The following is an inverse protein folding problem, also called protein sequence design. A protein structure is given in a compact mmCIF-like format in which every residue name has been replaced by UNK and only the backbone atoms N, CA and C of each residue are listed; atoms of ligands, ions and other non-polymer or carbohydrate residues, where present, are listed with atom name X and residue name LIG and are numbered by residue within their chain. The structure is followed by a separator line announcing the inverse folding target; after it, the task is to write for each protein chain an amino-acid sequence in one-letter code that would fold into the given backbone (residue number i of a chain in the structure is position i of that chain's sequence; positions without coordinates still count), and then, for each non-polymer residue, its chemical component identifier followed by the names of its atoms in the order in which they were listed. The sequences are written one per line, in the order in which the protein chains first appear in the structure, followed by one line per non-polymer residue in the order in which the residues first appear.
data_IF_928455564354
#
_entry.id   IF_928455564354
#
_cell.length_a   1.000
_cell.length_b   1.000
_cell.length_c   1.000
_cell.angle_alpha   90.00
_cell.angle_beta   90.00
_cell.angle_gamma   90.00
#
_symmetry.space_group_name_H-M   'P 1'
#
loop_
_entity.id
_entity.type
_entity.pdbx_description
1 polymer ?
#
# COMPACT_ATOMS: atom_id res chain seq x y z
N UNK A 1 -17.82 28.25 2.09
CA UNK A 1 -18.11 26.84 1.87
C UNK A 1 -18.44 26.26 0.88
N UNK A 2 -18.48 27.01 -0.47
CA UNK A 2 -19.70 26.89 -1.49
C UNK A 2 -19.83 25.60 -2.07
N UNK A 3 -18.72 24.92 -1.44
CA UNK A 3 -18.28 23.10 -2.45
C UNK A 3 -19.25 22.07 -1.92
N UNK A 4 -20.02 22.72 -0.91
CA UNK A 4 -21.38 21.75 -0.18
C UNK A 4 -22.34 21.81 -0.55
N UNK A 5 -22.64 22.99 -1.71
CA UNK A 5 -23.98 22.98 -2.79
C UNK A 5 -23.63 22.65 -4.14
N UNK A 6 -22.60 22.05 -4.47
CA UNK A 6 -22.13 21.80 -5.93
C UNK A 6 -21.93 20.30 -5.51
N UNK A 7 -22.99 19.70 -6.52
CA UNK A 7 -22.95 18.29 -7.48
C UNK A 7 -21.19 18.14 -7.86
N UNK A 8 -20.95 18.66 -8.58
CA UNK A 8 -19.57 18.02 -8.92
C UNK A 8 -18.43 18.00 -7.74
N UNK A 9 -18.50 18.60 -6.72
CA UNK A 9 -18.03 18.43 -5.63
C UNK A 9 -18.05 16.92 -4.93
N UNK A 10 -19.23 16.86 -4.76
CA UNK A 10 -20.09 15.35 -4.07
C UNK A 10 -19.64 14.42 -4.88
N UNK A 11 -19.36 14.27 -6.39
CA UNK A 11 -18.74 13.71 -7.38
C UNK A 11 -17.17 13.40 -7.15
N UNK A 12 -16.78 14.14 -6.44
CA UNK A 12 -15.37 14.22 -6.84
C UNK A 12 -14.85 13.66 -5.77
N UNK A 13 -15.43 14.02 -4.80
CA UNK A 13 -15.78 13.43 -3.39
C UNK A 13 -15.37 12.27 -3.07
N UNK A 14 -16.77 11.14 -3.95
CA UNK A 14 -16.74 10.03 -3.85
C UNK A 14 -15.93 9.48 -4.66
N UNK A 15 -15.40 9.66 -5.94
CA UNK A 15 -14.88 9.38 -6.81
C UNK A 15 -13.19 9.04 -5.81
N UNK A 16 -12.65 10.16 -5.67
CA UNK A 16 -11.31 10.55 -4.76
C UNK A 16 -11.35 9.50 -3.39
N UNK A 17 -12.44 9.20 -3.03
CA UNK A 17 -12.39 8.20 -1.61
C UNK A 17 -12.77 6.53 -2.20
N UNK A 18 -13.19 6.30 -3.14
CA UNK A 18 -13.29 5.36 -4.07
C UNK A 18 -12.05 5.01 -4.24
N UNK A 19 -11.64 5.93 -5.00
CA UNK A 19 -9.82 5.31 -5.28
C UNK A 19 -8.71 5.05 -4.38
N UNK A 20 -8.94 6.15 -2.79
CA UNK A 20 -8.35 5.89 -2.38
C UNK A 20 -8.28 4.66 -1.37
N UNK A 21 -9.42 4.19 -1.18
CA UNK A 21 -9.87 2.59 -0.87
C UNK A 21 -9.22 1.80 -1.52
N UNK A 22 -9.60 1.85 -2.96
CA UNK A 22 -9.18 0.99 -3.66
C UNK A 22 -7.58 0.85 -3.76
N UNK A 23 -6.74 1.89 -4.05
CA UNK A 23 -5.38 1.82 -3.61
C UNK A 23 -5.14 1.72 -1.98
N UNK A 24 -5.99 2.01 -1.30
CA UNK A 24 -5.31 1.72 0.29
C UNK A 24 -5.32 -0.01 0.44
N UNK A 25 -6.06 -0.87 0.14
CA UNK A 25 -6.02 -2.04 0.71
C UNK A 25 -5.02 -2.80 0.48
N UNK A 26 -4.50 -2.13 -1.03
CA UNK A 26 -2.89 -2.93 -0.95
C UNK A 26 -2.14 -2.83 0.53
N UNK A 27 -2.29 -1.10 0.79
CA UNK A 27 -1.53 -0.81 1.93
C UNK A 27 -2.04 -1.03 3.37
N UNK A 28 -2.93 -1.82 3.55
CA UNK A 28 -4.23 -2.40 4.78
C UNK A 28 -3.07 -4.13 4.80
N UNK A 29 -3.00 -4.77 3.74
CA UNK A 29 -2.64 -5.70 3.81
C UNK A 29 -1.01 -5.76 3.86
N UNK A 30 -0.57 -4.69 3.61
CA UNK A 30 1.01 -4.89 3.23
C UNK A 30 1.60 -3.88 5.19
N UNK A 31 1.01 -3.24 5.82
CA UNK A 31 0.64 -2.94 7.53
C UNK A 31 0.77 -4.29 8.07
N UNK A 32 -0.16 -4.88 7.76
CA UNK A 32 -0.77 -6.28 7.95
C UNK A 32 0.20 -7.50 8.30
N UNK A 33 0.99 -7.72 6.63
CA UNK A 33 1.83 -8.84 6.78
C UNK A 33 3.19 -7.79 7.62
N UNK A 34 3.59 -6.40 7.65
CA UNK A 34 4.95 -6.45 8.41
C UNK A 34 4.30 -6.43 10.09
N UNK A 35 3.14 -5.87 10.65
CA UNK A 35 2.90 -5.75 11.96
C UNK A 35 2.80 -7.21 12.37
N UNK A 36 2.40 -8.33 11.43
CA UNK A 36 2.70 -9.67 11.80
C UNK A 36 3.49 -10.29 12.14
N UNK A 37 4.86 -9.20 12.19
CA UNK A 37 6.06 -9.68 12.76
C UNK A 37 6.14 -8.74 14.53
N UNK A 38 5.02 -8.53 15.06
CA UNK A 38 5.16 -8.33 16.13
C UNK A 38 4.81 -8.89 17.05
N UNK A 39 4.79 -8.79 18.54
CA UNK A 39 4.04 -9.70 19.39
C UNK A 39 2.53 -9.26 18.77
N UNK A 40 1.65 -10.76 19.16
CA UNK A 40 0.21 -10.15 19.10
C UNK A 40 -0.51 -9.48 19.60
N UNK A 41 0.28 -8.97 20.99
CA UNK A 41 -0.62 -8.07 21.91
C UNK A 41 -0.11 -6.53 21.43
N UNK A 42 0.87 -6.24 19.98
CA UNK A 42 1.49 -5.25 19.67
C UNK A 42 0.52 -4.80 18.13
N UNK A 43 0.30 -6.19 17.85
CA UNK A 43 -0.35 -5.70 15.98
C UNK A 43 -1.36 -5.13 16.50
N UNK A 44 -2.83 -4.94 16.89
CA UNK A 44 -3.81 -4.57 17.26
C UNK A 44 -3.31 -2.76 17.20
N UNK A 45 -2.66 -2.23 17.77
CA UNK A 45 -1.86 -1.31 18.11
C UNK A 45 -0.42 -0.55 16.69
N UNK A 46 0.06 -1.80 16.02
CA UNK A 46 0.87 -1.46 15.03
C UNK A 46 0.09 -1.56 13.71
N UNK A 47 -0.91 -1.66 13.97
CA UNK A 47 -1.98 -1.75 12.66
C UNK A 47 -2.57 -0.38 12.33
N UNK A 48 -3.27 0.41 13.62
CA UNK A 48 -3.72 1.50 14.07
C UNK A 48 -2.85 2.46 13.65
N UNK A 49 -1.63 2.38 14.24
CA UNK A 49 -0.76 3.42 14.31
C UNK A 49 0.14 3.76 12.97
N UNK A 50 0.21 2.57 12.38
CA UNK A 50 0.52 2.38 10.26
C UNK A 50 -0.05 3.02 9.97
N UNK A 51 -1.54 2.71 9.88
CA UNK A 51 -2.42 3.66 9.44
C UNK A 51 -2.52 5.08 9.65
N UNK A 52 -2.63 5.59 11.20
CA UNK A 52 -2.89 6.69 11.73
C UNK A 52 -1.40 7.59 10.89
N UNK A 53 0.03 6.84 11.01
CA UNK A 53 0.69 7.61 10.45
C UNK A 53 0.52 7.99 8.61
N UNK A 54 0.11 6.56 8.13
CA UNK A 54 -0.05 6.72 6.77
C UNK A 54 -1.02 8.18 6.64
N UNK A 55 -1.75 7.93 7.04
CA UNK A 55 -3.13 9.55 6.81
C UNK A 55 -2.19 10.09 7.18
N UNK A 56 -1.65 10.85 8.14
CA UNK A 56 -0.89 12.22 8.02
C UNK A 56 0.41 12.38 7.17
N UNK A 57 0.97 11.07 6.71
CA UNK A 57 1.95 11.28 5.76
C UNK A 57 1.83 12.16 4.42
N UNK A 58 -0.08 11.38 3.88
CA UNK A 58 -0.88 12.01 2.95
C UNK A 58 -1.25 13.31 2.63
N UNK A 59 -2.04 13.49 3.80
CA UNK A 59 -2.13 15.14 4.25
C UNK A 59 -1.04 15.87 4.15
N UNK A 60 0.03 15.63 4.53
CA UNK A 60 1.20 16.73 4.55
C UNK A 60 1.43 16.46 3.18
N UNK A 61 1.71 15.45 2.17
CA UNK A 61 2.15 15.32 1.57
C UNK A 61 1.24 16.69 0.44
N UNK A 62 -0.28 16.11 0.46
CA UNK A 62 -1.56 16.87 0.04
C UNK A 62 -0.56 18.73 0.15
N UNK A 63 -0.92 18.87 1.59
CA UNK A 63 -0.39 20.08 1.70
C UNK A 63 0.38 21.15 1.22
N UNK A 64 1.58 19.92 1.04
CA UNK A 64 3.03 20.64 0.34
C UNK A 64 2.95 20.09 -1.05
N UNK A 65 2.02 20.58 -1.58
CA UNK A 65 1.75 19.83 -3.26
C UNK A 65 2.27 20.94 -3.82
N UNK A 66 2.29 21.80 -3.78
CA UNK A 66 3.36 23.17 -4.49
C UNK A 66 4.99 22.80 -4.28
N UNK A 67 5.25 22.16 -3.62
CA UNK A 67 6.66 21.13 -3.63
C UNK A 67 6.63 19.94 -4.29
N UNK A 68 6.02 19.42 -3.82
CA UNK A 68 5.47 18.12 -4.68
C UNK A 68 5.97 17.76 -6.68
N UNK A 69 4.97 18.91 -6.75
CA UNK A 69 4.72 18.83 -8.38
C UNK A 69 5.83 19.87 -8.72
N UNK A 70 7.04 20.12 -7.94
CA UNK A 70 8.50 20.50 -8.56
C UNK A 70 9.38 19.50 -8.76
N UNK A 71 9.01 18.45 -7.65
CA UNK A 71 9.48 16.81 -8.25
C UNK A 71 9.43 16.53 -8.97
N UNK A 72 8.12 16.59 -10.42
CA UNK A 72 8.05 16.10 -11.26
C UNK A 72 9.21 17.31 -12.85
N UNK A 73 10.11 18.31 -12.03
CA UNK A 73 10.52 19.25 -12.50
C UNK A 73 11.94 18.67 -12.80
N UNK A 74 12.77 17.94 -14.46
CA UNK A 74 13.80 17.24 -14.52
C UNK A 74 15.23 17.76 -14.07
N UNK A 75 15.91 17.15 -12.85
CA UNK A 75 17.13 17.33 -11.91
C UNK A 75 18.49 17.20 -13.06
N UNK A 76 18.57 16.25 -13.72
CA UNK A 76 19.30 16.01 -15.30
C UNK A 76 18.63 15.04 -15.73
N UNK A 77 19.43 14.75 -17.21
CA UNK A 77 19.25 14.33 -18.21
C UNK A 77 20.44 12.86 -18.42
N UNK A 78 19.99 11.34 -18.22
CA UNK A 78 20.86 10.42 -18.43
C UNK A 78 20.39 9.73 -19.32
N UNK A 79 21.34 9.72 -20.51
CA UNK A 79 20.81 8.74 -22.04
C UNK A 79 19.65 9.26 -22.69
N UNK A 80 19.33 10.88 -22.89
CA UNK A 80 18.29 11.32 -23.48
C UNK A 80 17.07 11.07 -22.46
N UNK A 81 17.23 10.58 -21.46
CA UNK A 81 15.88 10.69 -20.18
C UNK A 81 16.27 11.70 -19.27
N UNK A 82 14.80 12.58 -18.87
CA UNK A 82 14.71 13.58 -18.20
C UNK A 82 14.55 12.52 -16.80
N UNK A 83 15.45 13.08 -15.57
CA UNK A 83 15.41 12.16 -14.68
C UNK A 83 15.03 13.20 -13.35
N UNK A 84 13.63 13.09 -12.57
CA UNK A 84 13.10 14.23 -11.72
C UNK A 84 13.39 13.40 -10.91
N UNK A 85 12.58 14.35 -9.39
CA UNK A 85 13.03 14.02 -8.18
C UNK A 85 12.25 12.72 -7.72
N UNK A 86 11.01 12.46 -8.20
CA UNK A 86 9.60 11.85 -8.53
C UNK A 86 10.46 10.47 -8.35
N UNK A 87 10.83 10.66 -9.67
CA UNK A 87 11.60 9.45 -10.31
C UNK A 87 12.64 8.44 -9.60
N UNK A 88 13.33 9.23 -8.84
CA UNK A 88 14.44 8.78 -8.32
C UNK A 88 13.35 7.85 -6.66
N UNK A 89 12.49 8.68 -6.20
CA UNK A 89 11.52 8.27 -5.22
C UNK A 89 10.64 6.84 -5.54
N UNK A 90 10.42 7.07 -6.74
CA UNK A 90 9.89 5.95 -7.23
C UNK A 90 11.32 4.76 -7.57
N UNK A 91 11.92 4.86 -7.91
CA UNK A 91 13.07 4.46 -8.29
C UNK A 91 13.52 2.95 -6.77
N UNK A 92 14.16 4.35 -5.98
CA UNK A 92 14.30 3.96 -4.48
C UNK A 92 13.35 2.94 -3.60
N UNK A 93 12.22 3.80 -3.92
CA UNK A 93 11.32 2.68 -3.55
C UNK A 93 10.85 1.59 -3.31
N UNK A 94 10.89 1.22 -4.69
CA UNK A 94 10.54 0.63 -5.55
C UNK A 94 11.46 -0.94 -5.05
N UNK A 95 12.81 -0.40 -5.49
CA UNK A 95 13.95 -1.35 -5.29
C UNK A 95 13.84 -1.69 -3.26
N UNK A 96 13.63 -0.61 -2.46
CA UNK A 96 13.49 -0.81 -1.67
C UNK A 96 12.39 -2.41 -1.05
N UNK A 97 11.20 -2.02 -1.64
CA UNK A 97 9.65 -2.94 -1.93
C UNK A 97 10.36 -3.95 -2.18
N UNK A 98 11.06 -4.36 -3.07
CA UNK A 98 11.21 -5.58 -4.13
C UNK A 98 12.45 -6.33 -3.08
N UNK A 99 13.14 -5.73 -2.84
CA UNK A 99 14.44 -6.01 -1.89
C UNK A 99 13.36 -6.94 -0.44
N UNK A 100 12.76 -6.10 0.18
CA UNK A 100 12.03 -6.44 1.15
C UNK A 100 10.97 -7.44 1.22
N UNK A 101 10.47 -7.26 0.20
CA UNK A 101 9.08 -8.22 0.13
C UNK A 101 9.64 -9.74 -0.36
N UNK A 102 11.07 -9.60 -1.52
CA UNK A 102 11.57 -11.19 -1.53
C UNK A 102 12.28 -11.50 0.25
N UNK A 103 13.02 -10.88 1.14
CA UNK A 103 13.23 -11.35 2.23
C UNK A 103 11.86 -11.54 3.27
N UNK A 104 10.55 -11.00 2.89
CA UNK A 104 9.78 -11.72 3.52
C UNK A 104 8.98 -12.70 3.40
N UNK A 105 9.41 -12.87 1.96
CA UNK A 105 8.64 -14.59 1.31
C UNK A 105 9.89 -15.26 1.67
N UNK A 106 11.01 -15.30 1.60
CA UNK A 106 12.15 -15.65 2.27
C UNK A 106 11.99 -16.44 3.48
N UNK A 107 11.71 -15.18 4.53
CA UNK A 107 11.45 -16.03 6.28
C UNK A 107 10.11 -16.73 6.16
N UNK A 108 8.89 -16.34 5.27
CA UNK A 108 8.05 -17.03 5.56
C UNK A 108 7.83 -18.14 4.95
N UNK A 109 8.53 -18.61 3.73
CA UNK A 109 9.32 -20.13 3.76
C UNK A 109 10.11 -21.04 4.24
N UNK A 110 10.85 -20.20 5.51
CA UNK A 110 12.04 -21.01 5.90
C UNK A 110 11.48 -21.10 7.08
N UNK A 111 10.51 -20.32 7.86
CA UNK A 111 10.20 -20.53 9.23
C UNK A 111 9.09 -21.92 9.33
N UNK A 112 8.25 -22.04 8.02
CA UNK A 112 7.96 -23.37 8.57
C UNK A 112 8.88 -24.70 8.36
N UNK A 113 10.10 -24.91 8.02
CA UNK A 113 10.73 -25.67 8.45
C UNK A 113 12.24 -26.09 8.96
N UNK A 114 11.29 -24.74 10.04
CA UNK A 114 12.97 -24.28 11.37
C UNK A 114 12.10 -24.71 12.64
N UNK A 115 11.71 -25.94 13.11
CA UNK A 115 11.03 -26.03 14.25
C UNK A 115 11.77 -25.71 15.73
N UNK A 116 13.58 -24.90 15.54
CA UNK A 116 14.22 -24.92 16.53
C UNK A 116 15.02 -24.11 16.01
N UNK A 117 15.18 -22.97 15.40
CA UNK A 117 16.08 -22.00 15.92
C UNK A 117 15.55 -20.57 16.14
N UNK A 118 16.94 -20.05 17.48
CA UNK A 118 16.44 -18.54 18.24
C UNK A 118 16.04 -17.40 17.18
N UNK A 119 14.81 -17.12 17.68
CA UNK A 119 14.72 -15.50 17.44
C UNK A 119 15.42 -14.15 16.71
N UNK A 120 15.86 -14.68 15.74
CA UNK A 120 16.17 -13.51 14.98
C UNK A 120 15.74 -12.23 15.41
N UNK A 121 15.43 -11.51 16.10
CA UNK A 121 15.47 -10.20 16.56
C UNK A 121 14.12 -9.86 16.34
N UNK A 122 13.01 -10.02 17.39
CA UNK A 122 11.38 -9.51 17.32
C UNK A 122 11.65 -7.94 16.72
N UNK A 123 10.68 -7.50 15.70
CA UNK A 123 11.13 -6.93 14.90
C UNK A 123 10.17 -5.30 15.93
N UNK A 124 11.23 -4.37 16.04
CA UNK A 124 10.76 -3.10 17.17
C UNK A 124 10.01 -2.49 16.52
N UNK A 125 8.71 -2.35 17.66
CA UNK A 125 7.56 -1.32 16.95
C UNK A 125 7.92 -0.55 15.86
N UNK A 126 8.92 0.70 16.63
CA UNK A 126 9.43 1.87 15.98
C UNK A 126 9.78 1.09 14.57
N UNK A 127 10.70 -0.18 13.96
CA UNK A 127 10.79 0.01 12.96
C UNK A 127 9.95 -0.63 11.83
N UNK A 128 8.65 -1.38 12.75
CA UNK A 128 7.88 -1.57 11.27
C UNK A 128 6.87 -0.14 11.04
N UNK A 129 7.08 0.50 12.23
CA UNK A 129 6.24 1.70 11.83
C UNK A 129 6.87 3.05 10.69
N UNK A 130 8.21 2.95 10.78
CA UNK A 130 9.03 3.29 10.03
C UNK A 130 9.27 2.70 8.92
N UNK A 131 9.25 1.23 8.63
CA UNK A 131 9.08 0.76 7.17
C UNK A 131 7.40 1.42 6.54
N UNK A 132 6.67 0.62 7.55
CA UNK A 132 4.75 1.54 6.95
C UNK A 132 5.44 2.86 6.53
N UNK A 133 5.60 3.91 7.47
CA UNK A 133 5.51 5.48 7.24
C UNK A 133 6.79 5.61 5.48
N UNK A 134 7.55 5.23 5.55
CA UNK A 134 8.64 5.19 4.18
C UNK A 134 7.96 4.16 3.09
N UNK A 135 7.43 3.41 3.00
CA UNK A 135 6.75 2.50 2.08
C UNK A 135 5.20 3.49 1.56
N UNK A 136 4.73 4.27 2.74
CA UNK A 136 2.85 4.70 2.43
C UNK A 136 3.76 6.01 2.01
N UNK A 137 4.84 6.57 2.44
CA UNK A 137 4.91 7.60 1.58
C UNK A 137 5.37 7.39 -0.14
N UNK A 138 6.06 6.46 -0.22
CA UNK A 138 6.35 6.36 -1.96
C UNK A 138 5.26 5.91 -2.82
N UNK A 139 4.15 4.83 -2.17
CA UNK A 139 2.60 4.74 -2.55
C UNK A 139 1.63 6.14 -3.02
N UNK A 140 2.24 7.08 -1.72
CA UNK A 140 1.26 8.13 -1.57
C UNK A 140 1.55 9.54 -2.26
N UNK A 141 2.59 9.56 -3.12
CA UNK A 141 3.25 10.46 -4.05
C UNK A 141 2.65 10.76 -5.29
N UNK A 142 2.03 9.30 -5.75
CA UNK A 142 1.76 9.13 -7.04
C UNK A 142 0.50 9.71 -6.82
N UNK A 143 -0.31 8.75 -6.22
CA UNK A 143 -2.01 9.03 -5.35
C UNK A 143 -2.18 10.47 -5.06
N UNK A 144 -1.55 11.43 -4.59
CA UNK A 144 -1.58 12.52 -4.38
C UNK A 144 -1.56 13.79 -5.41
N UNK A 145 -0.54 13.29 -6.55
CA UNK A 145 -0.30 13.76 -7.91
C UNK A 145 -1.59 13.46 -8.62
N UNK A 146 -2.04 12.43 -8.48
CA UNK A 146 -3.29 12.16 -8.89
C UNK A 146 -4.30 12.83 -8.92
N UNK A 147 -4.67 12.54 -7.16
CA UNK A 147 -6.04 13.51 -6.71
C UNK A 147 -5.99 14.59 -7.16
N UNK A 148 -4.77 15.44 -7.27
CA UNK A 148 -4.93 16.75 -7.81
C UNK A 148 -5.36 17.72 -9.24
N UNK A 149 -5.07 16.20 -10.44
CA UNK A 149 -5.45 16.23 -11.51
C UNK A 149 -7.16 15.71 -11.70
N UNK A 150 -7.80 15.38 -10.21
CA UNK A 150 -9.29 15.38 -10.19
C UNK A 150 -9.95 16.11 -9.18
N UNK A 151 -9.53 17.07 -8.37
CA UNK A 151 -10.10 18.19 -7.65
C UNK A 151 -9.21 19.24 -7.20
N UNK A 152 -10.25 20.44 -7.96
CA UNK A 152 -9.21 21.90 -7.71
C UNK A 152 -9.49 21.90 -6.28
N UNK A 153 -10.09 21.36 -5.19
CA UNK A 153 -10.10 21.75 -3.81
C UNK A 153 -9.52 20.71 -3.09
N UNK A 154 -8.25 21.31 -2.26
CA UNK A 154 -7.78 20.59 -1.30
C UNK A 154 -8.69 20.14 -0.04
N UNK A 155 -10.09 20.56 -0.04
CA UNK A 155 -10.99 20.33 1.53
C UNK A 155 -11.40 19.14 0.65
N UNK A 156 -11.88 19.07 -0.07
CA UNK A 156 -12.43 18.23 -0.64
C UNK A 156 -11.47 16.77 -0.71
N UNK A 157 -10.35 17.03 -1.23
CA UNK A 157 -9.12 15.56 -0.84
C UNK A 157 -8.64 15.36 0.26
N UNK A 158 -8.46 16.01 1.17
CA UNK A 158 -8.76 16.00 2.83
C UNK A 158 -9.22 15.01 3.30
N UNK A 159 -10.40 15.52 2.82
CA UNK A 159 -11.98 14.92 3.75
C UNK A 159 -11.59 13.73 2.69
N UNK A 160 -11.84 13.22 1.76
CA UNK A 160 -11.95 12.03 1.18
C UNK A 160 -10.68 11.06 1.49
N UNK A 161 -9.24 11.18 1.73
CA UNK A 161 -8.12 10.73 2.83
C UNK A 161 -8.88 10.27 4.12
N UNK A 162 -9.38 11.44 5.19
CA UNK A 162 -9.83 11.29 6.83
C UNK A 162 -10.74 9.88 6.09
N UNK A 163 -11.93 9.85 5.34
CA UNK A 163 -13.29 9.24 5.04
C UNK A 163 -12.35 7.91 4.97
N UNK A 164 -11.71 7.67 3.78
CA UNK A 164 -10.85 6.77 3.31
C UNK A 164 -10.02 5.57 4.27
N UNK A 165 -8.93 6.49 5.14
CA UNK A 165 -8.77 6.03 6.28
C UNK A 165 -9.20 5.58 7.20
N UNK A 166 -10.44 6.28 7.70
CA UNK A 166 -11.65 5.90 8.90
C UNK A 166 -11.84 4.54 8.50
N UNK A 167 -12.52 4.41 6.85
CA UNK A 167 -13.15 3.16 6.64
C UNK A 167 -11.57 1.99 7.03
N UNK A 168 -10.85 2.02 6.07
CA UNK A 168 -9.23 1.40 6.20
C UNK A 168 -9.30 0.92 7.83
N UNK A 169 -9.17 1.73 8.49
CA UNK A 169 -8.96 1.62 10.17
C UNK A 169 -10.19 0.68 10.77
N UNK A 170 -11.47 0.91 10.28
CA UNK A 170 -12.04 -0.33 10.99
C UNK A 170 -11.73 -1.46 10.27
N UNK A 171 -11.75 -1.46 9.04
CA UNK A 171 -11.23 -2.93 8.22
C UNK A 171 -10.24 -3.78 8.86
N UNK A 172 -9.23 -3.03 9.13
CA UNK A 172 -7.50 -3.30 8.63
C UNK A 172 -7.44 -4.28 10.43
N UNK A 173 -8.03 -4.59 11.12
CA UNK A 173 -8.28 -5.83 12.54
C UNK A 173 -8.90 -6.95 11.75
N UNK A 174 -9.54 -6.87 10.69
CA UNK A 174 -10.36 -8.30 10.23
C UNK A 174 -10.03 -8.47 8.87
N UNK A 175 -9.11 -7.19 8.34
CA UNK A 175 -8.11 -8.42 7.13
C UNK A 175 -7.20 -8.58 7.22
N UNK A 176 -6.34 -7.99 8.36
CA UNK A 176 -4.99 -8.25 8.83
C UNK A 176 -5.17 -9.85 9.55
N UNK A 177 -6.06 -10.01 10.29
CA UNK A 177 -6.39 -11.64 10.84
C UNK A 177 -6.66 -12.36 10.02
N UNK A 178 -7.46 -12.07 8.87
CA UNK A 178 -7.45 -13.15 7.94
C UNK A 178 -6.53 -13.46 7.42
N UNK A 179 -5.42 -12.46 6.63
CA UNK A 179 -4.07 -12.75 6.35
C UNK A 179 -3.12 -13.33 6.91
N UNK A 180 -3.54 -13.28 8.22
CA UNK A 180 -2.61 -13.74 9.12
C UNK A 180 -3.34 -15.66 9.46
N UNK A 181 -4.48 -15.71 8.92
CA UNK A 181 -4.82 -16.73 9.43
C UNK A 181 -5.13 -17.90 7.79
N UNK A 182 -4.35 -17.07 6.68
CA UNK A 182 -4.37 -17.85 5.48
C UNK A 182 -2.91 -17.48 5.08
N UNK A 183 -1.85 -18.43 5.22
CA UNK A 183 -0.69 -18.48 4.68
C UNK A 183 -0.61 -17.96 2.74
N UNK A 184 -1.78 -18.74 2.44
CA UNK A 184 -1.78 -18.47 0.88
C UNK A 184 -1.69 -17.11 0.57
N UNK A 185 -3.25 -16.94 1.24
CA UNK A 185 -3.29 -14.94 0.66
C UNK A 185 -1.98 -13.79 1.28
N UNK A 186 -1.19 -14.52 2.36
CA UNK A 186 -0.21 -13.58 2.89
C UNK A 186 0.87 -13.97 1.95
N UNK A 187 1.03 -15.29 1.12
CA UNK A 187 2.25 -15.12 0.27
C UNK A 187 1.51 -14.44 -0.71
N UNK A 188 0.42 -14.63 -1.49
CA UNK A 188 -0.43 -13.92 -2.64
C UNK A 188 -0.49 -12.24 -2.33
N UNK A 189 -0.54 -11.83 -1.19
CA UNK A 189 -0.05 -10.24 -1.01
C UNK A 189 1.21 -10.46 -1.05
N UNK A 190 2.11 -10.88 -0.41
CA UNK A 190 3.96 -10.70 -0.80
C UNK A 190 4.26 -10.22 -2.55
N UNK A 191 3.54 -11.14 -3.32
CA UNK A 191 3.77 -11.41 -4.48
C UNK A 191 3.11 -10.34 -5.56
N UNK A 192 1.84 -9.21 -4.93
CA UNK A 192 1.34 -8.21 -4.94
C UNK A 192 2.58 -7.09 -4.89
N UNK A 193 2.93 -6.94 -3.98
CA UNK A 193 3.84 -5.83 -3.41
C UNK A 193 5.40 -5.79 -4.42
N UNK A 194 5.92 -7.62 -4.82
CA UNK A 194 7.01 -7.27 -5.64
C UNK A 194 6.23 -6.74 -7.32
N UNK A 195 5.05 -7.45 -7.67
CA UNK A 195 4.41 -6.56 -8.83
C UNK A 195 4.27 -5.11 -8.54
N UNK A 196 3.55 -4.68 -7.61
CA UNK A 196 3.87 -3.37 -7.27
C UNK A 196 5.58 -2.41 -7.50
N UNK A 197 5.89 -3.36 -6.92
CA UNK A 197 7.38 -2.59 -7.15
C UNK A 197 8.02 -2.67 -7.80
N UNK A 198 8.03 -3.98 -8.70
CA UNK A 198 8.35 -3.50 -10.59
C UNK A 198 7.93 -2.70 -11.17
N UNK A 199 6.61 -2.24 -11.14
CA UNK A 199 5.91 -0.73 -11.04
C UNK A 199 6.11 0.18 -10.87
N UNK A 200 6.89 0.86 -9.59
CA UNK A 200 7.42 1.95 -8.96
C UNK A 200 8.58 1.84 -9.57
N UNK A 201 9.51 0.74 -9.97
CA UNK A 201 11.07 0.68 -10.62
C UNK A 201 10.41 1.14 -12.38
N UNK A 202 9.64 0.41 -13.17
CA UNK A 202 9.36 0.93 -14.03
C UNK A 202 9.09 2.39 -14.57
N UNK A 203 7.96 2.97 -13.66
CA UNK A 203 7.96 4.25 -13.48
C UNK A 203 8.90 5.12 -13.16
N UNK A 204 9.56 5.35 -12.13
CA UNK A 204 10.53 5.64 -11.93
C UNK A 204 12.04 5.53 -13.58
N UNK A 205 11.58 4.66 -14.01
CA UNK A 205 12.41 4.40 -15.77
C UNK A 205 11.80 4.97 -16.42
N UNK A 206 10.43 5.86 -16.96
CA UNK A 206 9.77 6.60 -17.48
C UNK A 206 8.68 5.55 -18.27
N UNK A 207 8.87 4.29 -18.45
CA UNK A 207 7.87 3.35 -18.03
C UNK A 207 7.05 3.55 -17.52
N UNK A 208 5.79 4.15 -18.40
CA UNK A 208 4.45 4.27 -18.21
C UNK A 208 3.07 3.15 -18.02
N UNK A 209 3.15 2.07 -17.30
CA UNK A 209 1.64 1.02 -17.03
C UNK A 209 1.07 1.39 -16.86
N UNK A 210 -0.32 1.00 -17.99
CA UNK A 210 -1.59 1.37 -17.22
C UNK A 210 -2.71 0.75 -15.90
N UNK A 211 -2.11 1.35 -14.87
CA UNK A 211 -2.66 0.57 -13.36
C UNK A 211 -3.62 -0.57 -13.68
N UNK A 212 -4.58 0.02 -14.10
CA UNK A 212 -5.69 -0.90 -15.06
C UNK A 212 -5.41 -2.33 -14.95
N UNK A 213 -4.37 -3.05 -15.87
CA UNK A 213 -4.07 -3.80 -15.92
C UNK A 213 -3.43 -4.73 -14.54
N UNK A 214 -3.16 -4.39 -13.81
CA UNK A 214 -2.43 -4.73 -12.75
C UNK A 214 -3.28 -4.75 -11.63
N UNK A 215 -4.34 -3.94 -11.10
CA UNK A 215 -5.38 -4.15 -10.23
C UNK A 215 -6.52 -5.23 -10.99
N UNK A 216 -6.52 -5.38 -12.11
CA UNK A 216 -7.23 -6.87 -12.89
C UNK A 216 -7.09 -7.84 -12.50
N UNK A 217 -5.14 -7.64 -12.12
CA UNK A 217 -4.83 -8.85 -12.40
C UNK A 217 -4.52 -9.42 -10.58
N UNK A 218 -4.39 -8.39 -9.82
CA UNK A 218 -4.34 -8.80 -8.46
C UNK A 218 -5.95 -8.93 -8.60
N UNK A 219 -6.86 -8.13 -8.87
CA UNK A 219 -8.10 -8.87 -7.93
C UNK A 219 -8.71 -9.94 -8.87
N UNK A 220 -8.18 -10.52 -9.88
CA UNK A 220 -8.42 -11.92 -10.51
C UNK A 220 -7.66 -12.89 -9.73
N UNK A 221 -6.50 -12.70 -9.22
CA UNK A 221 -5.56 -13.74 -8.05
C UNK A 221 -6.28 -13.73 -7.43
N UNK A 222 -6.95 -13.22 -6.51
CA UNK A 222 -7.36 -13.11 -5.27
C UNK A 222 -8.72 -13.53 -5.81
N UNK A 223 -9.92 -13.26 -6.54
CA UNK A 223 -10.59 -14.31 -6.43
C UNK A 223 -10.45 -15.51 -6.64
N UNK A 224 -9.43 -16.29 -7.46
CA UNK A 224 -9.07 -17.54 -7.38
C UNK A 224 -8.42 -17.92 -5.88
N UNK A 225 -7.58 -17.23 -5.58
CA UNK A 225 -7.52 -17.47 -4.46
C UNK A 225 -8.63 -17.98 -3.25
N UNK A 226 -9.28 -17.21 -3.26
CA UNK A 226 -10.77 -17.43 -3.18
C UNK A 226 -11.23 -18.56 -3.03
N UNK A 227 -11.36 -18.93 -4.29
CA UNK A 227 -12.08 -20.35 -4.66
C UNK A 227 -11.22 -21.36 -4.30
N UNK A 228 -10.23 -20.91 -4.32
CA UNK A 228 -9.23 -22.32 -3.49
C UNK A 228 -9.69 -22.77 -2.34
N UNK A 229 -9.92 -21.69 -1.61
CA UNK A 229 -9.98 -21.61 -0.10
C UNK A 229 -11.36 -22.40 0.35
N UNK A 230 -12.57 -21.63 -0.62
CA UNK A 230 -13.69 -22.54 -0.47
C UNK A 230 -14.00 -24.02 -0.49
N UNK A 231 -12.71 -24.65 -1.86
CA UNK A 231 -12.58 -26.18 -2.66
C UNK A 231 -12.00 -26.59 -1.22
N UNK A 232 -11.09 -26.33 -0.29
CA UNK A 232 -10.64 -26.78 0.21
C UNK A 232 -11.18 -26.96 1.92
N UNK A 233 -12.00 -25.85 2.03
CA UNK A 233 -12.50 -25.95 3.21
C UNK A 233 -14.04 -27.22 3.02
N UNK A 234 -14.31 -27.50 1.77
CA UNK A 234 -15.38 -28.65 1.73
C UNK A 234 -14.88 -29.82 1.67
N UNK A 235 -13.34 -29.82 0.76
CA UNK A 235 -12.60 -31.42 1.02
C UNK A 235 -12.36 -32.04 2.67
N UNK A 236 -12.19 -30.64 3.25
CA UNK A 236 -12.08 -31.19 4.98
C UNK A 236 -13.63 -31.49 5.57
N UNK A 237 -14.29 -31.54 5.35
CA UNK A 237 -15.69 -31.90 5.57
C UNK A 237 -16.17 -32.96 5.16
N UNK A 238 -15.89 -33.96 4.27
CA UNK A 238 -15.98 -34.63 3.38
C UNK A 238 -15.40 -36.18 3.75
N UNK A 239 -13.84 -35.66 4.41
CA UNK A 239 -13.20 -36.88 5.10
C UNK A 239 -13.04 -36.73 6.73
#
# INVERSE_FOLDING_TARGET
MDWLTDPNAWVALLTLTSLEIILGIDNIIFISVLVGRLPESERKRGRTFGLALAMISRILLLLSITWVMKLNDALFTILSNDISGRDLILLCGGLFLLTKSTHEIHHTIEDTDADNSTSNGAATFGSVLLQVAVIDLVFSLDSVITAVGLADEVQIMILAIVISVGIMMISATSIGNFVDEHPTVKMLALSFLILVAVTLVAEGLDFHFPKGYIYFAMAFSFFVEMLNLRVRKKSHLTN
#
